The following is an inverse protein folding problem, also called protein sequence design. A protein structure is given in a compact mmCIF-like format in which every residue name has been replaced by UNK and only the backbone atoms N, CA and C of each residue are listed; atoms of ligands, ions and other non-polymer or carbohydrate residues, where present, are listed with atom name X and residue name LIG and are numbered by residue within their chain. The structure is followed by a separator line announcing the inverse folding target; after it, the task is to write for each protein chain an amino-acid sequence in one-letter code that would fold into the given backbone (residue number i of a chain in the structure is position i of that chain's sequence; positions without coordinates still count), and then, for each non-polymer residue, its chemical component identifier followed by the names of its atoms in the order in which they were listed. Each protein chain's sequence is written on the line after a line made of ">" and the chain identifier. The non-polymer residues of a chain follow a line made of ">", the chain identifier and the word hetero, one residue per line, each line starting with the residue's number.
data_IF_892896737738
#
_entry.id   IF_892896737738
#
_cell.length_a   1.000
_cell.length_b   1.000
_cell.length_c   1.000
_cell.angle_alpha   90.00
_cell.angle_beta   90.00
_cell.angle_gamma   90.00
#
_symmetry.space_group_name_H-M   'P 1'
#
loop_
_entity.id
_entity.type
_entity.pdbx_description
1 polymer ?
#
# COMPACT_ATOMS: atom_id res chain seq x y z
N UNK A 1 -23.08 30.69 -21.72
CA UNK A 1 -22.04 30.76 -20.53
C UNK A 1 -22.39 30.06 -18.95
N UNK A 2 -23.87 29.81 -18.86
CA UNK A 2 -24.25 28.68 -18.04
C UNK A 2 -23.37 27.31 -18.08
N UNK A 3 -23.17 26.39 -18.91
CA UNK A 3 -22.82 25.39 -19.20
C UNK A 3 -21.33 25.47 -19.37
N UNK A 4 -20.37 26.45 -19.47
CA UNK A 4 -19.14 26.49 -18.90
C UNK A 4 -19.05 26.47 -17.29
N UNK A 5 -19.82 26.70 -16.78
CA UNK A 5 -19.68 27.25 -14.86
C UNK A 5 -20.11 25.71 -14.23
N UNK A 6 -21.08 24.97 -15.26
CA UNK A 6 -20.94 23.57 -15.00
C UNK A 6 -19.92 22.71 -15.03
N UNK A 7 -19.56 22.59 -16.24
CA UNK A 7 -17.94 22.09 -16.74
C UNK A 7 -17.16 22.33 -15.33
N UNK A 8 -17.13 23.93 -15.22
CA UNK A 8 -16.00 23.90 -14.32
C UNK A 8 -16.08 23.60 -12.73
N UNK A 9 -17.03 23.49 -12.45
CA UNK A 9 -17.75 23.28 -11.02
C UNK A 9 -18.15 21.39 -10.94
N UNK A 10 -17.71 20.98 -12.10
CA UNK A 10 -17.56 19.05 -12.15
C UNK A 10 -16.19 18.94 -12.04
N UNK A 11 -15.28 19.85 -13.03
CA UNK A 11 -13.75 19.73 -12.61
C UNK A 11 -13.22 19.77 -11.55
N UNK A 12 -13.60 20.54 -10.91
CA UNK A 12 -13.59 20.91 -9.54
C UNK A 12 -13.62 19.98 -8.68
N UNK A 13 -14.63 19.16 -8.75
CA UNK A 13 -14.91 17.99 -7.58
C UNK A 13 -14.04 17.15 -8.20
N UNK A 14 -13.75 16.75 -9.64
CA UNK A 14 -12.63 15.23 -9.22
C UNK A 14 -11.39 15.75 -8.81
N UNK A 15 -10.68 16.85 -8.73
CA UNK A 15 -9.35 17.07 -8.32
C UNK A 15 -9.69 16.68 -7.05
N UNK A 16 -10.85 16.87 -6.07
CA UNK A 16 -10.37 16.37 -4.81
C UNK A 16 -11.11 15.53 -4.50
N UNK A 17 -11.53 14.61 -5.36
CA UNK A 17 -11.26 12.75 -4.88
C UNK A 17 -10.01 12.51 -4.82
N UNK A 18 -9.22 12.66 -5.83
CA UNK A 18 -7.78 12.54 -5.55
C UNK A 18 -6.57 12.66 -4.33
N UNK A 19 -7.26 13.47 -3.40
CA UNK A 19 -6.25 14.09 -2.61
C UNK A 19 -6.83 13.41 -1.25
N UNK A 20 -8.08 12.68 -1.25
CA UNK A 20 -8.67 11.74 -0.11
C UNK A 20 -8.42 10.36 0.08
N UNK A 21 -7.40 9.96 -0.80
CA UNK A 21 -7.16 8.48 -0.82
C UNK A 21 -6.23 8.34 -0.35
N UNK A 22 -4.99 9.41 -0.31
CA UNK A 22 -3.73 9.51 0.55
C UNK A 22 -3.58 9.50 1.67
N UNK A 23 -5.10 9.84 2.61
CA UNK A 23 -5.49 10.10 4.17
C UNK A 23 -6.22 8.66 4.54
N UNK A 24 -6.52 7.66 3.87
CA UNK A 24 -6.68 6.87 4.41
C UNK A 24 -6.41 5.27 4.37
N UNK A 25 -4.99 5.71 4.35
CA UNK A 25 -3.94 4.69 4.55
C UNK A 25 -3.14 4.71 5.96
N UNK A 26 -3.55 4.95 7.04
CA UNK A 26 -2.53 4.98 8.27
C UNK A 26 -0.62 4.62 7.80
N UNK A 27 -0.21 4.84 8.83
CA UNK A 27 1.14 4.13 8.48
C UNK A 27 1.65 3.21 9.26
N UNK A 28 1.62 1.95 8.28
CA UNK A 28 2.15 0.93 9.17
C UNK A 28 3.34 0.60 8.87
N UNK A 29 3.64 -0.47 10.19
CA UNK A 29 5.72 -0.53 9.90
C UNK A 29 5.44 -2.17 9.36
N UNK A 30 6.24 -2.34 8.22
CA UNK A 30 6.22 -3.64 7.77
C UNK A 30 7.68 -3.73 7.73
N UNK A 31 7.96 -5.29 7.96
CA UNK A 31 9.19 -6.18 7.79
C UNK A 31 8.71 -7.61 6.61
N UNK A 32 9.72 -7.32 5.69
CA UNK A 32 9.69 -9.02 5.27
C UNK A 32 10.47 -10.46 5.95
N UNK A 33 9.90 -10.90 6.12
CA UNK A 33 9.82 -12.24 7.29
C UNK A 33 10.08 -13.69 5.87
N UNK A 34 11.36 -14.34 6.13
CA UNK A 34 11.79 -15.67 5.80
C UNK A 34 11.18 -16.64 6.27
N UNK A 35 10.34 -17.22 5.61
CA UNK A 35 9.84 -19.07 6.11
C UNK A 35 10.43 -19.66 5.75
N UNK A 36 11.16 -21.12 6.17
CA UNK A 36 11.32 -22.32 5.45
C UNK A 36 10.83 -23.08 6.36
N UNK A 37 10.11 -24.47 5.76
CA UNK A 37 9.12 -25.20 6.24
C UNK A 37 8.15 -24.38 7.36
N UNK A 38 7.48 -23.63 6.80
CA UNK A 38 6.57 -22.81 7.78
C UNK A 38 7.10 -22.10 9.11
N UNK A 39 9.12 -22.18 9.71
CA UNK A 39 9.43 -21.77 10.39
C UNK A 39 10.03 -20.23 10.08
N UNK A 40 9.89 -19.31 10.77
CA UNK A 40 10.65 -18.52 10.68
C UNK A 40 11.88 -18.28 10.70
N UNK A 41 12.75 -18.14 9.60
CA UNK A 41 14.42 -18.09 9.49
C UNK A 41 14.91 -16.82 9.68
N UNK A 42 14.38 -16.13 8.52
CA UNK A 42 15.14 -14.64 8.73
C UNK A 42 13.77 -13.85 8.81
N UNK A 43 14.00 -12.48 9.66
CA UNK A 43 13.34 -11.49 9.77
C UNK A 43 14.27 -10.56 9.34
N UNK A 44 13.85 -9.59 8.26
CA UNK A 44 14.04 -8.11 7.87
C UNK A 44 13.97 -6.86 8.87
N UNK A 45 14.78 -5.96 8.84
CA UNK A 45 14.33 -4.78 9.31
C UNK A 45 12.90 -4.07 8.77
N UNK A 46 12.42 -3.80 10.57
CA UNK A 46 11.06 -3.23 10.77
C UNK A 46 10.97 -1.50 9.82
N UNK A 47 10.31 -1.43 8.87
CA UNK A 47 10.29 -0.19 8.69
C UNK A 47 8.81 0.12 7.75
N UNK A 48 8.75 2.04 8.99
CA UNK A 48 7.42 2.17 8.33
C UNK A 48 6.96 2.94 7.33
N UNK A 49 6.12 2.33 6.56
CA UNK A 49 5.24 2.84 4.85
C UNK A 49 4.35 3.32 5.19
N UNK A 50 3.92 4.28 4.56
CA UNK A 50 2.45 5.45 4.96
C UNK A 50 1.51 5.34 2.91
N UNK A 51 0.86 5.37 3.53
CA UNK A 51 0.31 6.22 1.77
C UNK A 51 0.22 5.04 0.57
N UNK A 52 0.66 5.47 -0.80
CA UNK A 52 1.03 4.75 -1.76
C UNK A 52 1.90 3.20 -1.38
N UNK A 53 3.00 3.80 -0.81
CA UNK A 53 4.18 2.78 -0.15
C UNK A 53 3.63 1.76 0.00
N UNK A 54 2.77 1.97 1.37
CA UNK A 54 2.35 0.65 2.10
C UNK A 54 0.71 0.18 0.96
N UNK A 55 0.57 0.56 0.14
CA UNK A 55 -0.31 -0.30 -0.78
C UNK A 55 1.02 -0.94 -1.68
N UNK A 56 1.28 -0.60 -2.14
CA UNK A 56 2.62 -1.05 -3.16
C UNK A 56 2.76 -2.54 -2.47
N UNK A 57 3.42 -2.41 -0.73
CA UNK A 57 4.13 -3.23 -0.37
C UNK A 57 3.02 -4.43 0.15
N UNK A 58 1.55 -3.76 0.80
CA UNK A 58 0.18 -4.78 0.98
C UNK A 58 0.16 -5.92 0.01
N UNK A 59 0.54 -4.98 -1.28
CA UNK A 59 0.42 -5.82 -2.57
C UNK A 59 1.17 -6.45 -3.26
N UNK A 60 2.46 -6.99 -2.44
CA UNK A 60 3.54 -7.47 -3.07
C UNK A 60 3.26 -8.86 -2.35
N UNK A 61 2.76 -9.88 -3.72
CA UNK A 61 3.18 -11.32 -3.69
C UNK A 61 3.52 -11.86 -2.58
N UNK A 62 3.73 -13.24 -1.99
CA UNK A 62 4.32 -13.57 -1.52
C UNK A 62 5.15 -14.39 -2.75
N UNK A 63 6.70 -14.71 -2.28
CA UNK A 63 7.37 -15.26 -2.74
C UNK A 63 7.80 -16.66 -2.40
N UNK A 64 6.93 -17.76 -2.99
CA UNK A 64 7.52 -19.28 -2.77
C UNK A 64 8.37 -19.85 -3.46
N UNK A 65 9.29 -20.44 -3.14
CA UNK A 65 10.73 -20.84 -3.40
C UNK A 65 10.90 -22.42 -3.09
N UNK A 66 10.42 -23.52 -3.65
CA UNK A 66 10.43 -25.17 -3.00
C UNK A 66 9.80 -24.81 -1.43
N UNK A 67 10.53 -24.88 -0.24
CA UNK A 67 9.85 -25.00 1.35
C UNK A 67 10.64 -23.67 1.96
N UNK A 68 10.56 -22.29 0.77
CA UNK A 68 10.96 -21.17 1.83
C UNK A 68 9.67 -20.33 0.84
N UNK A 69 9.36 -19.28 1.91
CA UNK A 69 8.27 -18.85 1.48
C UNK A 69 8.74 -17.09 2.10
N UNK A 70 8.78 -15.91 1.35
CA UNK A 70 9.38 -15.10 1.35
C UNK A 70 7.94 -14.36 1.77
N UNK A 71 7.44 -13.21 2.60
CA UNK A 71 5.91 -12.51 2.87
C UNK A 71 6.37 -11.24 3.38
N UNK A 72 5.72 -10.06 2.66
CA UNK A 72 5.63 -9.40 3.80
C UNK A 72 4.60 -9.03 4.55
N UNK A 73 5.01 -8.28 5.96
CA UNK A 73 4.14 -8.25 7.01
C UNK A 73 4.18 -6.71 7.73
N UNK A 74 2.86 -6.67 7.83
CA UNK A 74 2.56 -4.92 8.44
C UNK A 74 1.41 -5.12 9.62
N UNK A 75 1.66 -4.52 10.33
CA UNK A 75 1.20 -4.09 11.62
C UNK A 75 1.06 -2.80 12.14
#
# INVERSE_FOLDING_TARGET
>A
MKMKILFWAILMMIIFTFTSCEELTGCKICRQVTYVNGIVEQEGREVEYCGAELIAIEATADIVSGNTRISWECR
#
